data_IF_827115999679
#
_entry.id   IF_827115999679
#
_cell.length_a   1.000
_cell.length_b   1.000
_cell.length_c   1.000
_cell.angle_alpha   90.00
_cell.angle_beta   90.00
_cell.angle_gamma   90.00
#
_symmetry.space_group_name_H-M   'P 1'
#
loop_
_entity.id
_entity.type
_entity.pdbx_description
1 polymer ?
#
# COMPACT_ATOMS: atom_id res chain seq x y z
N UNK A 1 41.16 -42.77 -55.16
CA UNK A 1 41.23 -42.98 -53.58
C UNK A 1 41.01 -41.20 -52.89
N UNK A 2 39.99 -40.99 -51.75
CA UNK A 2 40.64 -39.75 -51.61
C UNK A 2 39.38 -38.82 -51.92
N UNK A 3 38.19 -38.68 -52.69
CA UNK A 3 37.47 -37.36 -52.39
C UNK A 3 35.35 -37.58 -52.24
N UNK A 4 35.63 -38.43 -51.53
CA UNK A 4 33.65 -38.85 -51.20
C UNK A 4 33.16 -38.45 -49.48
N UNK A 5 33.94 -37.70 -48.73
CA UNK A 5 33.32 -37.38 -47.53
C UNK A 5 32.91 -36.02 -47.23
N UNK A 6 33.01 -35.27 -47.99
CA UNK A 6 32.60 -33.88 -47.46
C UNK A 6 30.70 -33.45 -47.95
N UNK A 7 30.62 -34.63 -48.72
CA UNK A 7 28.86 -33.66 -49.00
C UNK A 7 27.59 -33.97 -48.14
N UNK A 8 28.06 -35.36 -47.44
CA UNK A 8 27.31 -35.93 -45.70
C UNK A 8 27.10 -34.94 -44.56
N UNK A 9 28.05 -33.88 -44.62
CA UNK A 9 27.41 -33.37 -43.63
C UNK A 9 26.77 -32.52 -43.70
N UNK A 10 26.41 -31.67 -44.64
CA UNK A 10 25.50 -30.46 -45.32
C UNK A 10 24.18 -30.71 -44.71
N UNK A 11 23.84 -31.72 -45.62
CA UNK A 11 22.07 -31.97 -45.32
C UNK A 11 21.88 -32.32 -44.48
N UNK A 12 22.74 -33.14 -43.17
CA UNK A 12 21.91 -33.54 -41.97
C UNK A 12 21.74 -32.08 -41.28
N UNK A 13 22.46 -31.08 -41.47
CA UNK A 13 22.35 -29.48 -41.04
C UNK A 13 20.91 -29.03 -41.62
N UNK A 14 20.33 -29.51 -42.23
CA UNK A 14 19.17 -28.89 -42.95
C UNK A 14 17.85 -28.77 -42.40
N UNK A 15 17.31 -30.46 -42.03
CA UNK A 15 16.24 -30.66 -41.50
C UNK A 15 15.67 -30.29 -39.82
N UNK A 16 16.98 -30.56 -39.28
CA UNK A 16 16.21 -29.75 -38.14
C UNK A 16 16.44 -28.20 -38.23
N UNK A 17 15.46 -28.12 -39.22
CA UNK A 17 14.37 -27.07 -39.16
C UNK A 17 13.28 -27.70 -37.81
N UNK A 18 13.57 -27.64 -36.82
CA UNK A 18 12.97 -27.50 -35.54
C UNK A 18 11.79 -26.83 -36.23
N UNK A 19 10.84 -27.73 -35.63
CA UNK A 19 9.63 -26.83 -36.01
C UNK A 19 9.25 -25.92 -34.28
N UNK A 20 9.91 -24.84 -34.28
CA UNK A 20 10.09 -23.61 -33.55
C UNK A 20 8.62 -23.63 -33.36
N UNK A 21 7.71 -24.05 -33.03
CA UNK A 21 6.35 -24.16 -32.40
C UNK A 21 6.24 -22.30 -31.96
N UNK A 22 6.06 -21.63 -32.75
CA UNK A 22 5.45 -20.53 -32.28
C UNK A 22 4.88 -20.16 -31.05
N UNK A 23 4.85 -20.74 -29.74
CA UNK A 23 4.59 -20.74 -29.21
C UNK A 23 4.75 -19.01 -28.91
N UNK A 24 3.71 -18.37 -29.62
CA UNK A 24 3.16 -17.36 -29.59
C UNK A 24 3.66 -16.87 -28.25
N UNK A 25 3.73 -15.33 -27.30
CA UNK A 25 4.41 -15.17 -26.30
C UNK A 25 3.10 -14.99 -25.13
N UNK A 26 2.81 -16.01 -24.59
CA UNK A 26 1.58 -16.04 -24.01
C UNK A 26 1.13 -14.60 -23.30
N UNK A 27 0.33 -14.13 -23.79
CA UNK A 27 0.19 -13.15 -23.25
C UNK A 27 -0.08 -12.79 -21.83
N UNK A 28 0.70 -11.85 -20.72
CA UNK A 28 0.84 -12.24 -19.37
C UNK A 28 0.23 -10.93 -18.76
N UNK A 29 -0.88 -10.67 -19.86
CA UNK A 29 -1.97 -9.60 -19.29
C UNK A 29 -3.16 -9.88 -18.32
N UNK A 30 -3.30 -10.34 -18.00
CA UNK A 30 -4.71 -10.72 -17.50
C UNK A 30 -4.71 -10.83 -15.98
N UNK A 31 -3.43 -10.81 -15.08
CA UNK A 31 -3.57 -10.94 -13.61
C UNK A 31 -3.61 -9.22 -13.09
N UNK A 32 -2.75 -8.50 -13.18
CA UNK A 32 -3.31 -7.21 -13.13
C UNK A 32 -4.43 -6.75 -12.77
N UNK A 33 -5.31 -6.82 -13.47
CA UNK A 33 -7.06 -6.74 -13.66
C UNK A 33 -7.69 -6.87 -12.39
N UNK A 34 -7.72 -8.20 -12.43
CA UNK A 34 -7.90 -8.97 -11.24
C UNK A 34 -7.75 -8.07 -10.00
N UNK A 35 -6.27 -7.90 -9.80
CA UNK A 35 -5.93 -7.61 -8.52
C UNK A 35 -6.50 -5.94 -8.33
N UNK A 36 -6.65 -5.43 -9.45
CA UNK A 36 -7.09 -3.71 -9.25
C UNK A 36 -8.66 -4.16 -9.28
N UNK A 37 -9.41 -4.54 -9.70
CA UNK A 37 -10.98 -5.18 -9.29
C UNK A 37 -11.19 -5.45 -8.09
N UNK A 38 -10.35 -6.07 -7.34
CA UNK A 38 -10.32 -6.71 -6.12
C UNK A 38 -10.01 -5.76 -5.30
N UNK A 39 -8.67 -4.44 -5.55
CA UNK A 39 -8.50 -3.60 -4.70
C UNK A 39 -10.12 -2.17 -4.94
N UNK A 40 -10.16 -1.99 -5.54
CA UNK A 40 -11.27 -1.12 -6.04
C UNK A 40 -12.31 -1.36 -5.34
N UNK A 41 -13.03 -2.80 -5.27
CA UNK A 41 -13.91 -2.82 -4.60
C UNK A 41 -13.84 -3.39 -3.48
N UNK A 42 -12.76 -3.74 -3.05
CA UNK A 42 -12.48 -3.82 -1.16
C UNK A 42 -12.28 -2.25 -1.10
N UNK A 43 -11.92 -1.01 -1.22
CA UNK A 43 -11.79 0.27 -0.92
C UNK A 43 -12.96 0.55 -1.17
N UNK A 44 -13.74 0.30 -1.97
CA UNK A 44 -15.18 0.76 -1.90
C UNK A 44 -16.09 0.40 -0.69
N UNK A 45 -16.07 -0.91 -0.73
CA UNK A 45 -16.66 -1.66 0.32
C UNK A 45 -16.24 -1.22 1.73
N UNK A 46 -14.97 -0.79 1.70
CA UNK A 46 -14.64 -0.18 3.36
C UNK A 46 -15.11 0.94 3.14
N UNK A 47 -14.86 1.98 2.28
CA UNK A 47 -14.92 3.10 2.57
C UNK A 47 -16.72 3.97 3.03
N UNK A 48 -17.57 2.86 1.68
CA UNK A 48 -19.06 2.88 2.47
C UNK A 48 -19.33 2.05 3.87
N UNK A 49 -18.85 1.28 4.12
CA UNK A 49 -18.75 0.66 5.89
C UNK A 49 -18.52 1.42 6.96
N UNK A 50 -17.20 1.93 6.52
CA UNK A 50 -16.55 3.32 7.64
C UNK A 50 -17.47 4.33 7.40
N UNK A 51 -17.89 5.10 6.43
CA UNK A 51 -18.71 6.29 6.69
C UNK A 51 -19.88 6.22 6.89
N UNK A 52 -20.41 4.66 6.72
CA UNK A 52 -22.06 3.95 7.46
C UNK A 52 -21.84 3.94 8.77
N UNK A 53 -20.83 3.27 9.28
CA UNK A 53 -20.42 3.46 10.75
C UNK A 53 -20.27 4.12 11.15
N UNK A 54 -19.81 5.50 10.90
CA UNK A 54 -19.20 6.69 11.52
C UNK A 54 -20.78 7.42 11.72
N UNK A 55 -21.59 7.49 10.56
CA UNK A 55 -22.37 8.39 10.59
C UNK A 55 -23.82 7.07 11.83
N UNK A 56 -23.74 6.06 11.87
CA UNK A 56 -24.58 5.62 12.83
C UNK A 56 -23.93 5.33 14.12
N UNK A 57 -22.84 5.65 14.41
CA UNK A 57 -22.10 5.82 16.00
C UNK A 57 -22.25 7.66 16.12
N UNK A 58 -21.78 8.49 15.14
CA UNK A 58 -22.35 10.18 15.59
C UNK A 58 -23.92 10.58 16.07
N UNK A 59 -24.56 9.14 16.00
CA UNK A 59 -25.95 9.63 15.92
C UNK A 59 -26.74 10.65 15.29
N UNK A 60 -26.48 10.98 14.37
CA UNK A 60 -26.82 12.44 13.72
C UNK A 60 -28.38 12.50 13.08
N UNK A 61 -29.05 11.52 13.63
CA UNK A 61 -30.69 11.66 13.54
C UNK A 61 -31.26 12.68 14.75
N UNK A 62 -30.82 12.96 15.53
CA UNK A 62 -30.65 13.78 16.62
C UNK A 62 -30.80 15.07 16.87
N UNK A 63 -29.33 15.39 16.06
CA UNK A 63 -28.35 16.99 16.49
C UNK A 63 -26.73 16.53 16.79
N UNK A 64 -26.30 17.41 16.19
CA UNK A 64 -24.39 17.00 16.93
C UNK A 64 -24.27 17.47 18.15
N UNK A 65 -24.35 16.84 18.85
CA UNK A 65 -23.76 17.24 20.57
C UNK A 65 -22.60 17.48 20.74
N UNK A 66 -21.80 17.94 21.65
CA UNK A 66 -20.59 18.03 22.36
C UNK A 66 -20.12 16.07 22.38
N UNK A 67 -21.21 15.59 22.38
CA UNK A 67 -20.58 14.40 22.99
C UNK A 67 -20.38 13.50 21.88
N UNK A 68 -21.69 13.72 20.61
CA UNK A 68 -21.32 12.98 19.20
C UNK A 68 -19.94 13.95 18.64
N UNK A 69 -19.62 15.53 18.93
CA UNK A 69 -18.39 15.92 18.70
C UNK A 69 -17.16 14.90 18.88
N UNK A 70 -16.83 15.04 19.99
CA UNK A 70 -15.62 13.98 20.86
C UNK A 70 -15.63 12.91 19.82
N UNK A 71 -16.81 11.74 19.77
CA UNK A 71 -16.99 11.06 19.33
C UNK A 71 -16.49 10.53 18.17
N UNK A 72 -16.94 11.50 17.19
CA UNK A 72 -16.43 12.00 16.00
C UNK A 72 -14.92 11.91 15.60
N UNK A 73 -14.49 13.13 16.48
CA UNK A 73 -13.06 13.15 17.05
C UNK A 73 -11.98 11.93 16.96
N UNK A 74 -12.71 11.26 17.86
CA UNK A 74 -11.95 10.24 18.17
C UNK A 74 -12.08 8.61 16.97
N UNK A 75 -12.76 9.26 16.24
CA UNK A 75 -13.18 8.12 15.14
C UNK A 75 -12.54 8.14 13.79
N UNK A 76 -12.31 9.85 13.72
CA UNK A 76 -11.56 10.21 12.26
C UNK A 76 -10.31 9.43 11.52
N UNK A 77 -9.83 8.78 12.37
CA UNK A 77 -8.38 7.74 11.63
C UNK A 77 -9.26 6.79 10.87
N UNK A 78 -9.90 6.02 11.45
CA UNK A 78 -10.56 5.22 10.38
C UNK A 78 -10.53 5.47 8.85
N UNK A 79 -12.01 6.59 8.83
CA UNK A 79 -12.61 7.03 7.53
C UNK A 79 -11.26 7.35 6.81
N UNK A 80 -10.30 8.21 7.63
CA UNK A 80 -9.10 8.79 6.63
C UNK A 80 -8.01 8.03 6.57
N UNK A 81 -7.94 7.32 7.40
CA UNK A 81 -6.86 5.95 6.44
C UNK A 81 -7.48 5.21 5.31
N UNK A 82 -8.96 5.11 5.22
CA UNK A 82 -9.75 4.24 4.34
C UNK A 82 -9.60 5.23 2.84
N UNK A 83 -9.88 6.29 2.83
CA UNK A 83 -10.00 7.22 2.08
C UNK A 83 -8.98 7.89 1.29
N UNK A 84 -7.59 7.65 2.38
CA UNK A 84 -6.58 7.52 1.66
C UNK A 84 -6.18 6.61 0.91
N UNK A 85 -6.31 5.43 1.18
CA UNK A 85 -6.22 3.96 0.40
C UNK A 85 -7.16 4.17 -0.98
N UNK A 86 -8.52 4.71 -1.05
CA UNK A 86 -9.47 4.53 -1.61
C UNK A 86 -8.66 5.81 -2.59
N UNK A 87 -8.06 6.42 -2.40
CA UNK A 87 -7.44 7.49 -3.28
C UNK A 87 -6.07 6.82 -4.48
N UNK A 88 -5.31 6.11 -3.49
CA UNK A 88 -4.17 5.70 -4.17
C UNK A 88 -5.05 4.52 -5.06
N UNK A 89 -6.02 3.72 -5.17
CA UNK A 89 -6.44 2.79 -5.52
C UNK A 89 -7.22 3.50 -6.61
N UNK A 90 -7.98 4.51 -6.54
CA UNK A 90 -8.35 5.88 -7.51
C UNK A 90 -7.67 5.86 -8.74
N UNK A 91 -6.45 6.15 -8.53
CA UNK A 91 -5.51 6.73 -9.09
C UNK A 91 -4.43 5.64 -10.00
N UNK A 92 -4.49 4.58 -9.50
CA UNK A 92 -3.96 3.61 -10.32
C UNK A 92 -4.61 2.94 -10.76
N UNK A 93 -6.27 2.81 -10.75
CA UNK A 93 -7.02 2.26 -11.60
C UNK A 93 -7.40 3.05 -12.68
N UNK A 94 -7.62 4.69 -12.76
CA UNK A 94 -7.82 5.30 -13.66
C UNK A 94 -7.00 5.87 -14.28
N UNK A 95 -5.48 5.66 -13.74
CA UNK A 95 -4.14 6.04 -14.91
C UNK A 95 -4.20 4.43 -15.45
N UNK A 96 -4.21 3.71 -14.81
CA UNK A 96 -4.29 2.14 -15.41
C UNK A 96 -5.12 2.13 -16.71
N UNK A 97 -6.32 1.84 -16.91
CA UNK A 97 -7.18 2.02 -17.14
C UNK A 97 -7.56 2.67 -18.65
N UNK A 98 -6.84 3.95 -17.96
CA UNK A 98 -7.63 5.28 -19.17
C UNK A 98 -6.26 5.22 -19.62
N UNK A 99 -5.28 5.59 -19.17
CA UNK A 99 -3.84 6.10 -19.72
C UNK A 99 -3.90 5.26 -21.24
N UNK A 100 -4.45 3.62 -20.37
CA UNK A 100 -3.86 3.00 -21.59
C UNK A 100 -4.63 3.04 -23.11
N UNK A 101 -5.78 3.72 -23.06
CA UNK A 101 -6.82 4.19 -24.31
C UNK A 101 -6.43 4.95 -24.44
N UNK A 102 -6.57 5.98 -24.45
CA UNK A 102 -6.35 7.63 -24.37
C UNK A 102 -5.42 8.27 -25.02
N UNK A 103 -3.68 7.33 -24.59
CA UNK A 103 -2.35 8.00 -25.25
C UNK A 103 -2.08 9.36 -24.16
N UNK A 104 -2.82 9.55 -23.86
CA UNK A 104 -2.46 10.71 -22.48
C UNK A 104 -1.25 11.30 -21.58
N UNK A 105 -1.21 12.29 -20.78
CA UNK A 105 -0.53 12.18 -19.61
C UNK A 105 -0.91 11.42 -18.95
N UNK A 106 -0.11 10.71 -18.51
CA UNK A 106 -0.51 9.20 -17.92
C UNK A 106 -0.36 9.82 -16.06
N UNK A 107 0.00 10.65 -15.23
CA UNK A 107 0.72 11.71 -14.11
C UNK A 107 -1.21 12.23 -14.04
N UNK A 108 -1.69 12.94 -15.37
CA UNK A 108 -3.08 14.06 -14.82
C UNK A 108 -3.89 13.28 -14.65
N UNK A 109 -3.66 11.92 -15.50
CA UNK A 109 -5.03 11.05 -15.55
C UNK A 109 -5.18 9.93 -14.06
N UNK A 110 -3.78 9.90 -13.46
CA UNK A 110 -3.78 9.70 -11.91
C UNK A 110 -4.57 10.16 -11.00
N UNK A 111 -3.93 11.58 -11.39
CA UNK A 111 -4.09 12.79 -10.87
C UNK A 111 -6.06 12.84 -10.68
N UNK A 112 -6.25 12.95 -11.69
CA UNK A 112 -7.71 13.03 -11.68
C UNK A 112 -8.50 11.81 -11.06
N UNK A 113 -8.32 10.44 -10.83
CA UNK A 113 -8.58 9.35 -10.77
C UNK A 113 -8.57 9.51 -8.76
N UNK A 114 -7.60 10.17 -8.47
CA UNK A 114 -7.67 10.34 -6.73
C UNK A 114 -8.03 11.34 -6.27
N UNK A 115 -8.17 12.60 -7.25
CA UNK A 115 -9.38 13.77 -6.87
C UNK A 115 -10.89 13.65 -6.69
N UNK A 116 -11.37 12.59 -8.29
CA UNK A 116 -12.59 12.19 -8.21
C UNK A 116 -13.50 11.57 -7.36
N UNK A 117 -12.10 10.33 -6.62
CA UNK A 117 -12.37 9.96 -5.28
C UNK A 117 -12.42 10.66 -4.08
N UNK A 118 -11.78 11.61 -4.15
CA UNK A 118 -11.55 12.51 -2.56
C UNK A 118 -13.00 13.72 -2.99
N UNK A 119 -13.06 14.15 -4.00
CA UNK A 119 -14.17 14.73 -4.34
C UNK A 119 -15.68 14.20 -4.38
N UNK A 120 -15.97 12.86 -4.88
CA UNK A 120 -17.01 11.78 -4.32
C UNK A 120 -17.23 11.51 -2.79
N UNK A 121 -15.97 11.25 -2.08
CA UNK A 121 -16.12 10.61 -0.33
C UNK A 121 -16.40 12.08 0.34
N UNK A 122 -15.74 13.35 -0.34
CA UNK A 122 -16.28 14.45 0.49
C UNK A 122 -17.63 14.84 0.13
N UNK A 123 -18.05 14.99 -0.86
CA UNK A 123 -19.64 15.20 -1.28
C UNK A 123 -20.36 14.54 -0.48
N UNK A 124 -19.80 12.62 -0.29
CA UNK A 124 -20.78 12.04 0.45
C UNK A 124 -20.70 11.98 1.75
N UNK A 125 -19.64 12.53 2.35
CA UNK A 125 -19.51 12.66 4.10
C UNK A 125 -20.33 14.59 4.11
N UNK A 126 -20.00 15.51 3.37
CA UNK A 126 -21.12 16.52 2.92
C UNK A 126 -22.57 16.05 3.19
N UNK A 127 -23.33 15.39 2.43
CA UNK A 127 -24.63 14.81 2.29
C UNK A 127 -24.63 14.00 3.97
N UNK A 128 -23.81 13.23 4.17
CA UNK A 128 -24.18 12.55 5.42
C UNK A 128 -24.12 13.14 6.75
N UNK A 129 -23.67 13.98 6.85
CA UNK A 129 -23.14 14.73 8.09
C UNK A 129 -24.03 16.73 8.08
N UNK A 130 -24.79 16.55 6.97
CA UNK A 130 -25.39 18.15 6.42
C UNK A 130 -26.46 18.38 8.00
N UNK A 131 -26.17 17.96 8.93
CA UNK A 131 -27.33 18.42 10.13
C UNK A 131 -26.49 19.41 10.86
N UNK A 132 -25.24 19.65 10.65
CA UNK A 132 -24.52 20.63 10.80
C UNK A 132 -23.17 21.02 10.03
N UNK A 133 -23.55 21.85 9.20
CA UNK A 133 -23.02 22.48 7.53
C UNK A 133 -21.60 22.78 7.74
N UNK A 134 -20.70 23.45 8.97
CA UNK A 134 -19.64 23.56 9.22
C UNK A 134 -18.87 22.18 9.79
N UNK A 135 -19.08 21.26 10.57
CA UNK A 135 -18.70 19.71 10.59
C UNK A 135 -18.79 19.53 9.39
N UNK A 136 -19.68 18.78 8.48
CA UNK A 136 -19.80 18.52 7.19
C UNK A 136 -18.80 19.00 6.17
N UNK A 137 -18.62 20.49 6.27
CA UNK A 137 -17.60 21.14 5.71
C UNK A 137 -16.19 20.41 5.62
N UNK A 138 -16.07 20.64 7.23
CA UNK A 138 -14.87 20.08 7.88
C UNK A 138 -14.03 18.36 7.36
N UNK A 139 -15.34 17.84 7.71
CA UNK A 139 -14.94 16.72 7.56
C UNK A 139 -15.15 16.07 5.72
N UNK A 140 -15.72 16.58 5.00
CA UNK A 140 -15.33 16.77 4.15
C UNK A 140 -14.42 17.13 3.32
N UNK A 141 -13.71 18.25 3.86
CA UNK A 141 -12.33 18.38 3.39
C UNK A 141 -11.22 17.99 3.95
N UNK A 142 -11.49 16.91 4.95
CA UNK A 142 -10.72 16.56 5.64
C UNK A 142 -10.19 15.20 4.69
N UNK A 143 -11.25 14.71 4.30
CA UNK A 143 -11.45 13.35 3.89
C UNK A 143 -11.26 13.17 2.12
N UNK A 144 -10.99 14.57 1.49
CA UNK A 144 -10.93 14.75 0.09
C UNK A 144 -9.50 15.18 0.72
N UNK A 145 -9.05 15.74 1.51
CA UNK A 145 -7.12 15.76 1.39
C UNK A 145 -6.61 14.47 1.85
N UNK A 146 -7.00 13.67 2.58
CA UNK A 146 -6.75 12.09 2.70
C UNK A 146 -6.63 11.66 1.28
N UNK A 147 -7.92 11.58 0.38
CA UNK A 147 -7.92 10.88 -0.71
C UNK A 147 -6.81 11.42 -1.67
N UNK A 148 -6.41 12.68 -1.69
CA UNK A 148 -5.34 13.40 -2.70
C UNK A 148 -4.47 12.90 -1.88
N UNK A 149 -3.94 12.72 -0.96
CA UNK A 149 -2.33 12.51 0.10
C UNK A 149 -1.80 11.01 -0.21
N UNK A 150 -2.69 10.35 0.41
CA UNK A 150 -3.14 9.28 -0.11
C UNK A 150 -2.70 8.92 -1.79
N UNK A 151 -3.82 9.31 -2.66
CA UNK A 151 -3.45 9.30 -3.96
C UNK A 151 -2.32 9.68 -4.73
N UNK A 152 -0.90 10.59 -3.83
CA UNK A 152 0.10 10.70 -4.05
C UNK A 152 1.03 9.34 -4.14
N UNK A 153 0.56 8.18 -3.49
CA UNK A 153 1.19 6.74 -3.37
C UNK A 153 1.41 5.98 -4.59
N UNK A 154 -0.05 6.23 -5.11
CA UNK A 154 0.21 6.20 -7.12
C UNK A 154 0.21 6.54 -7.88
N UNK A 155 1.40 7.87 -7.93
CA UNK A 155 2.22 8.29 -8.68
C UNK A 155 3.53 8.04 -9.11
N UNK A 156 4.49 7.17 -8.61
CA UNK A 156 5.43 6.41 -9.25
C UNK A 156 5.07 5.40 -10.58
N UNK A 157 6.27 5.67 -11.07
CA UNK A 157 6.26 5.33 -12.38
C UNK A 157 6.05 3.68 -12.77
N UNK A 158 6.35 2.98 -11.61
CA UNK A 158 6.44 1.65 -11.68
C UNK A 158 5.32 1.20 -10.94
N UNK A 159 4.14 0.60 -11.73
CA UNK A 159 2.97 0.41 -11.46
C UNK A 159 2.93 -1.21 -10.76
N UNK A 160 4.00 -2.14 -10.75
CA UNK A 160 3.80 -3.21 -10.31
C UNK A 160 3.84 -3.23 -8.70
N UNK A 161 5.31 -2.09 -8.42
CA UNK A 161 5.33 -2.13 -6.87
C UNK A 161 4.47 -1.50 -6.00
N UNK A 162 3.60 -0.30 -7.21
CA UNK A 162 2.22 0.52 -6.30
C UNK A 162 1.32 -0.73 -6.04
N UNK A 163 0.67 -1.57 -7.19
CA UNK A 163 0.13 -2.57 -6.59
C UNK A 163 -0.28 -3.53 -5.50
N UNK A 164 1.63 -4.08 -5.33
CA UNK A 164 2.10 -4.57 -4.68
C UNK A 164 1.87 -3.95 -2.64
N UNK A 165 2.18 -2.77 -2.93
CA UNK A 165 2.61 -2.15 -1.85
C UNK A 165 0.89 -2.04 -1.65
N UNK A 166 -0.13 -1.65 -2.17
CA UNK A 166 -1.48 -1.34 -2.16
C UNK A 166 -2.26 -2.48 -1.88
N UNK A 167 -2.04 -3.66 -1.99
CA UNK A 167 -2.36 -5.15 -1.74
C UNK A 167 -1.89 -5.38 -0.32
N UNK A 168 -0.44 -5.13 -0.52
CA UNK A 168 -0.02 -5.02 1.53
C UNK A 168 -0.83 -4.24 2.45
N UNK A 169 -1.67 -2.85 1.97
CA UNK A 169 -1.98 -2.01 2.59
C UNK A 169 -3.70 -2.71 3.05
N UNK A 170 -4.23 -3.11 1.83
CA UNK A 170 -5.65 -3.42 2.22
C UNK A 170 -5.29 -4.85 3.43
N UNK A 171 -4.28 -6.01 3.33
CA UNK A 171 -3.65 -6.47 4.21
C UNK A 171 -3.36 -5.74 6.00
N UNK A 172 -2.88 -4.59 5.94
CA UNK A 172 -3.18 -3.82 6.99
C UNK A 172 -4.06 -3.13 7.70
N UNK A 173 -4.68 -3.15 6.60
CA UNK A 173 -6.16 -2.40 7.05
C UNK A 173 -7.06 -3.69 7.75
N UNK A 174 -6.96 -5.12 6.77
CA UNK A 174 -7.44 -6.22 7.85
C UNK A 174 -7.12 -6.39 9.15
N UNK A 175 -5.75 -6.58 9.22
CA UNK A 175 -4.46 -6.71 10.65
C UNK A 175 -5.47 -5.33 11.54
N UNK A 176 -5.81 -4.29 11.10
CA UNK A 176 -6.18 -3.32 11.86
C UNK A 176 -7.68 -3.24 12.78
N UNK A 177 -8.84 -3.67 11.46
CA UNK A 177 -9.62 -4.07 11.57
C UNK A 177 -9.73 -5.40 12.56
N UNK A 178 -9.16 -6.45 12.39
CA UNK A 178 -8.95 -7.43 13.23
C UNK A 178 -8.57 -7.19 14.69
N UNK A 179 -8.04 -6.31 14.74
CA UNK A 179 -7.42 -5.66 16.17
C UNK A 179 -8.17 -5.03 16.71
N UNK A 180 -9.06 -4.47 16.03
CA UNK A 180 -10.17 -3.58 16.46
C UNK A 180 -11.24 -4.55 17.18
N UNK A 181 -11.56 -5.61 16.60
CA UNK A 181 -12.72 -6.81 16.99
C UNK A 181 -12.09 -7.25 18.12
N UNK A 182 -11.11 -7.74 18.58
CA UNK A 182 -10.07 -8.29 19.44
C UNK A 182 -10.15 -7.39 20.75
N UNK A 183 -9.67 -6.09 20.69
CA UNK A 183 -9.43 -5.18 21.82
C UNK A 183 -11.01 -5.14 22.43
N UNK A 184 -12.03 -5.49 22.17
CA UNK A 184 -13.49 -5.54 22.89
C UNK A 184 -13.41 -6.92 23.67
N UNK A 185 -12.80 -7.76 23.36
CA UNK A 185 -12.56 -8.96 23.90
C UNK A 185 -11.67 -9.05 25.03
N UNK A 186 -10.67 -8.22 24.95
CA UNK A 186 -8.93 -8.99 25.50
C UNK A 186 -9.12 -7.78 27.00
N UNK A 187 -10.27 -6.83 26.89
CA UNK A 187 -9.83 -6.50 27.99
C UNK A 187 -10.64 -7.22 29.06
N UNK A 188 -11.08 -8.28 29.55
CA UNK A 188 -11.53 -9.25 30.30
C UNK A 188 -10.31 -10.31 30.19
N UNK A 189 -9.08 -10.51 29.29
CA UNK A 189 -8.42 -11.39 29.95
C UNK A 189 -7.27 -11.16 30.37
N UNK A 190 -6.99 -9.47 30.84
CA UNK A 190 -5.56 -9.13 31.40
C UNK A 190 -5.63 -8.67 32.55
N UNK A 191 -4.82 -9.52 33.57
CA UNK A 191 -5.02 -8.47 35.15
C UNK A 191 -4.57 -7.09 35.68
N UNK A 192 -3.57 -6.97 34.45
CA UNK A 192 -2.55 -5.71 34.74
C UNK A 192 -2.46 -5.20 33.36
N UNK A 193 -3.45 -4.16 32.82
CA UNK A 193 -3.66 -3.75 31.94
C UNK A 193 -2.30 -2.47 30.86
N UNK A 194 -1.57 -1.88 32.39
CA UNK A 194 -0.21 -1.01 31.45
C UNK A 194 0.64 -1.60 31.15
N UNK A 195 1.67 -3.00 31.39
CA UNK A 195 2.45 -3.39 30.68
C UNK A 195 2.12 -4.34 29.33
N UNK A 196 0.99 -5.00 29.34
CA UNK A 196 1.02 -5.89 28.33
C UNK A 196 -0.28 -4.69 26.58
N UNK A 197 -0.33 -3.60 27.24
CA UNK A 197 -0.78 -2.84 26.23
C UNK A 197 0.75 -2.04 25.38
N UNK A 198 1.72 -2.04 26.19
CA UNK A 198 3.26 -1.91 25.83
C UNK A 198 3.45 -2.42 24.74
N UNK A 199 2.95 -4.02 25.60
CA UNK A 199 3.85 -4.41 24.35
C UNK A 199 2.95 -5.40 23.30
N UNK A 200 1.99 -5.76 23.66
CA UNK A 200 0.74 -5.22 22.47
C UNK A 200 1.08 -4.09 20.99
N UNK A 201 1.32 -3.00 21.61
CA UNK A 201 0.76 -1.60 20.91
C UNK A 201 2.53 -2.00 20.17
N UNK A 202 3.79 -2.33 20.74
CA UNK A 202 4.73 -2.43 20.06
C UNK A 202 5.20 -3.49 18.88
N UNK A 203 4.54 -4.58 19.78
CA UNK A 203 4.65 -6.47 18.85
C UNK A 203 3.54 -6.13 17.54
N UNK A 204 2.26 -5.80 17.86
CA UNK A 204 1.50 -5.80 16.56
C UNK A 204 1.71 -5.17 15.22
N UNK A 205 2.32 -3.72 15.13
CA UNK A 205 2.43 -2.80 14.71
C UNK A 205 3.84 -3.78 13.93
N UNK A 206 4.15 -3.87 14.52
CA UNK A 206 6.38 -4.59 13.52
C UNK A 206 5.59 -6.00 13.24
N UNK A 207 5.07 -6.77 13.41
CA UNK A 207 4.07 -7.75 12.91
C UNK A 207 3.51 -8.26 11.35
N UNK A 208 2.50 -6.83 11.90
CA UNK A 208 1.83 -6.57 10.37
C UNK A 208 2.55 -6.30 9.52
N UNK A 209 3.39 -4.99 9.97
CA UNK A 209 4.82 -4.51 9.34
C UNK A 209 5.24 -5.90 8.41
N UNK A 210 5.87 -6.43 8.88
CA UNK A 210 6.40 -8.07 8.18
C UNK A 210 5.40 -8.92 7.21
N UNK A 211 4.47 -9.21 8.04
CA UNK A 211 3.00 -9.55 7.16
C UNK A 211 3.09 -8.72 5.96
N UNK A 212 3.06 -7.68 6.06
CA UNK A 212 2.79 -6.74 4.77
C UNK A 212 4.35 -6.99 3.98
N UNK A 213 4.89 -6.72 4.66
CA UNK A 213 6.40 -6.83 3.30
C UNK A 213 6.45 -7.86 2.96
N UNK A 214 6.42 -9.33 3.60
CA UNK A 214 6.30 -10.78 2.89
C UNK A 214 5.16 -10.49 1.59
N UNK A 215 4.07 -10.34 1.91
CA UNK A 215 2.73 -9.97 0.85
C UNK A 215 3.68 -9.18 -0.16
N UNK A 216 3.92 -8.10 -0.16
CA UNK A 216 4.22 -7.38 -0.98
C UNK A 216 5.60 -7.89 -2.00
N UNK A 217 6.69 -8.86 -1.14
CA UNK A 217 7.96 -9.96 -1.63
C UNK A 217 7.10 -10.63 -2.64
N UNK A 218 6.46 -11.21 -2.06
CA UNK A 218 5.80 -12.34 -2.67
C UNK A 218 5.24 -12.06 -4.30
N UNK A 219 4.07 -10.80 -3.94
CA UNK A 219 3.63 -10.28 -5.48
C UNK A 219 4.32 -9.87 -6.35
N UNK A 220 5.66 -8.90 -5.90
CA UNK A 220 6.73 -8.66 -6.69
C UNK A 220 7.62 -9.68 -7.32
N UNK A 221 7.93 -10.59 -6.44
CA UNK A 221 8.72 -11.96 -7.08
C UNK A 221 7.92 -12.75 -7.95
N UNK A 222 6.21 -13.02 -8.00
CA UNK A 222 5.74 -13.70 -9.09
C UNK A 222 5.33 -12.98 -9.56
N UNK A 223 5.67 -11.45 -10.00
CA UNK A 223 5.03 -10.63 -11.22
C UNK A 223 5.73 -10.87 -12.53
N UNK A 224 7.36 -11.45 -12.36
CA UNK A 224 7.89 -11.86 -13.41
C UNK A 224 9.29 -10.55 -13.71
N UNK A 225 8.69 -9.39 -13.82
CA UNK A 225 9.01 -8.04 -13.83
C UNK A 225 10.45 -7.44 -12.78
N UNK A 226 11.09 -7.25 -13.76
CA UNK A 226 12.90 -6.73 -13.13
C UNK A 226 12.33 -5.82 -11.93
N UNK A 227 11.53 -5.81 -10.73
CA UNK A 227 11.66 -4.58 -9.84
C UNK A 227 12.66 -4.70 -9.43
N UNK A 228 12.97 -3.85 -9.57
CA UNK A 228 14.90 -3.82 -8.62
C UNK A 228 14.83 -3.19 -6.71
N UNK A 229 15.51 -3.25 -5.93
CA UNK A 229 15.59 -3.54 -5.02
C UNK A 229 14.82 -2.01 -4.31
N UNK A 230 14.83 -0.89 -5.14
CA UNK A 230 13.83 0.59 -4.59
C UNK A 230 12.30 0.10 -4.46
N UNK A 231 11.53 -0.93 -5.22
CA UNK A 231 11.02 -1.09 -5.64
C UNK A 231 10.06 -1.90 -4.54
N UNK A 232 10.77 -3.24 -4.44
CA UNK A 232 10.99 -3.62 -2.96
C UNK A 232 10.59 -3.05 -1.57
N UNK A 233 10.99 -2.22 -1.40
CA UNK A 233 11.25 -1.12 -0.46
C UNK A 233 10.26 -0.24 -0.47
N UNK A 234 10.27 0.39 -1.05
CA UNK A 234 8.78 0.75 -1.77
C UNK A 234 7.15 0.01 -1.28
N UNK A 235 6.92 -0.86 -2.13
CA UNK A 235 5.72 -1.90 -1.58
C UNK A 235 5.74 -2.34 -0.55
N UNK A 236 7.39 -2.58 0.43
CA UNK A 236 7.07 -2.99 1.88
C UNK A 236 6.40 -1.76 2.37
N UNK A 237 7.38 -0.52 2.23
CA UNK A 237 6.54 0.87 3.00
C UNK A 237 5.42 0.94 3.35
N UNK A 238 5.26 0.94 2.17
CA UNK A 238 3.70 1.71 1.71
C UNK A 238 2.68 1.55 2.83
N UNK A 239 1.85 0.67 3.37
CA UNK A 239 1.27 0.11 4.05
C UNK A 239 1.40 1.22 5.60
N UNK A 240 2.67 1.43 6.67
CA UNK A 240 2.91 1.72 7.08
C UNK A 240 3.13 3.37 6.89
N UNK A 241 3.36 3.83 5.33
CA UNK A 241 3.65 5.01 5.21
C UNK A 241 2.45 5.66 4.55
N UNK A 242 1.04 5.23 4.22
CA UNK A 242 -0.38 5.56 4.09
C UNK A 242 -0.74 5.57 5.48
N UNK A 243 -0.81 4.76 6.41
CA UNK A 243 -0.62 4.95 7.73
C UNK A 243 -0.61 6.33 8.38
N UNK A 244 1.15 6.08 8.59
CA UNK A 244 1.69 7.63 9.21
C UNK A 244 1.10 8.95 8.75
N UNK A 245 0.80 8.63 6.98
CA UNK A 245 0.56 10.04 6.63
C UNK A 245 -1.24 10.34 7.09
N UNK A 246 -1.99 9.33 7.61
CA UNK A 246 -3.21 9.45 8.24
C UNK A 246 -3.65 9.72 9.46
N UNK A 247 -2.38 9.38 10.20
CA UNK A 247 -2.25 9.88 11.12
C UNK A 247 -1.92 11.27 11.61
N UNK A 248 -1.41 12.06 10.82
CA UNK A 248 -0.61 13.37 10.36
C UNK A 248 -2.03 14.28 10.19
N UNK A 249 -3.07 13.54 9.33
CA UNK A 249 -4.59 13.96 8.64
C UNK A 249 -4.97 14.31 9.92
N UNK A 250 -5.60 13.03 10.59
CA UNK A 250 -6.53 12.57 11.75
C UNK A 250 -6.09 13.61 12.65
N UNK A 251 -4.49 13.55 12.94
CA UNK A 251 -4.40 14.57 14.15
C UNK A 251 -4.90 16.28 13.68
N UNK A 252 -4.36 16.53 12.68
CA UNK A 252 -5.18 18.10 12.05
C UNK A 252 -6.60 17.87 11.92
N UNK A 253 -7.05 17.03 11.19
CA UNK A 253 -8.35 16.90 11.15
C UNK A 253 -9.51 17.29 12.51
N UNK A 254 -8.88 16.07 13.42
CA UNK A 254 -9.42 16.65 15.02
C UNK A 254 -9.26 17.72 15.49
N UNK A 255 -8.04 18.66 15.43
CA UNK A 255 -8.00 20.00 16.07
C UNK A 255 -8.81 21.20 15.14
N UNK A 256 -9.25 20.59 13.59
CA UNK A 256 -10.30 21.56 12.96
C UNK A 256 -11.39 21.32 13.35
N UNK A 257 -12.12 20.26 13.46
CA UNK A 257 -13.70 19.56 14.06
C UNK A 257 -13.41 19.92 15.56
N UNK A 258 -12.60 19.74 16.65
CA UNK A 258 -13.18 20.36 17.49
C UNK A 258 -13.47 22.16 17.76
N UNK A 259 -12.17 22.62 16.98
CA UNK A 259 -12.02 24.11 16.70
C UNK A 259 -13.52 24.21 16.23
N UNK A 260 -14.30 23.74 15.03
CA UNK A 260 -15.20 24.70 14.87
C UNK A 260 -16.41 24.22 15.38
N UNK A 261 -16.76 23.13 16.27
CA UNK A 261 -17.15 22.77 17.04
C UNK A 261 -17.86 23.79 18.38
N UNK A 262 -16.82 24.75 18.89
CA UNK A 262 -16.53 25.27 20.28
C UNK A 262 -16.74 24.52 21.01
N UNK A 263 -16.23 22.95 21.06
CA UNK A 263 -16.20 21.99 21.93
C UNK A 263 -14.74 22.30 23.15
N UNK A 264 -15.51 22.76 23.86
CA UNK A 264 -14.52 22.74 25.48
C UNK A 264 -14.51 21.35 25.60
N UNK A 265 -12.82 20.75 25.11
CA UNK A 265 -12.12 19.91 25.50
C UNK A 265 -11.68 19.40 26.90
N UNK A 266 -11.93 18.73 27.56
CA UNK A 266 -11.36 18.00 28.80
C UNK A 266 -9.90 18.04 28.83
N UNK A 267 -9.67 18.21 29.68
CA UNK A 267 -7.51 18.00 29.54
C UNK A 267 -7.55 16.65 29.45
N UNK A 268 -8.02 15.98 30.24
CA UNK A 268 -8.41 14.19 29.93
C UNK A 268 -8.64 13.62 28.48
N UNK A 269 -9.25 14.41 27.93
CA UNK A 269 -9.39 13.58 26.40
C UNK A 269 -8.34 14.53 25.41
N UNK A 270 -7.81 15.74 26.00
CA UNK A 270 -6.40 16.17 25.08
C UNK A 270 -5.15 15.12 25.56
N UNK A 271 -5.05 15.24 26.61
CA UNK A 271 -4.32 14.00 27.12
C UNK A 271 -4.55 12.49 26.29
N UNK A 272 -5.05 11.74 25.94
CA UNK A 272 -6.12 10.55 25.85
C UNK A 272 -5.44 10.84 24.32
N UNK A 273 -6.09 11.81 23.81
CA UNK A 273 -5.52 11.58 22.01
C UNK A 273 -4.47 11.99 21.70
N UNK A 274 -3.53 12.54 22.21
CA UNK A 274 -2.11 13.19 22.44
C UNK A 274 -1.46 11.65 22.30
N UNK A 275 -1.55 10.84 23.19
CA UNK A 275 -1.48 9.45 23.62
C UNK A 275 -1.37 8.62 22.54
N UNK A 276 -2.92 8.85 21.93
CA UNK A 276 -3.07 7.56 21.04
C UNK A 276 -2.63 8.45 19.77
N UNK A 277 -2.47 9.37 19.43
CA UNK A 277 -1.33 10.22 18.45
C UNK A 277 -0.34 9.46 18.18
N UNK A 278 0.23 9.44 19.44
CA UNK A 278 1.70 8.96 19.88
C UNK A 278 1.90 7.65 19.15
N UNK A 279 0.59 6.89 19.80
CA UNK A 279 0.78 5.06 19.43
C UNK A 279 0.66 4.94 18.12
N UNK A 280 -0.20 5.62 17.42
CA UNK A 280 0.02 5.50 16.10
C UNK A 280 1.04 5.84 15.07
N UNK A 281 1.90 7.08 15.71
CA UNK A 281 3.24 7.46 15.05
C UNK A 281 4.00 6.48 15.36
N UNK A 282 4.11 5.72 16.63
CA UNK A 282 5.11 4.95 16.54
C UNK A 282 4.66 3.65 15.75
N UNK A 283 3.29 3.17 16.23
CA UNK A 283 2.92 1.77 15.33
C UNK A 283 3.38 2.48 13.46
N UNK A 284 2.61 3.31 13.24
CA UNK A 284 2.70 3.38 11.46
C UNK A 284 4.21 3.34 11.11
N UNK A 285 5.45 3.98 11.86
CA UNK A 285 6.56 4.04 11.99
C UNK A 285 7.45 2.59 11.61
N UNK A 286 7.00 1.96 12.82
CA UNK A 286 7.40 0.44 12.82
C UNK A 286 7.09 -0.17 12.50
N UNK A 287 5.81 -0.32 11.34
CA UNK A 287 5.29 -1.23 10.35
C UNK A 287 5.70 -0.76 9.02
N UNK A 288 5.76 0.63 9.12
CA UNK A 288 6.86 0.86 8.01
C UNK A 288 8.30 0.43 7.57
N UNK A 289 8.83 0.52 8.68
CA UNK A 289 10.04 -0.06 8.95
C UNK A 289 10.10 -1.54 8.08
N UNK A 290 9.83 -2.14 9.07
CA UNK A 290 9.52 -3.78 9.86
C UNK A 290 8.90 -3.84 7.99
N UNK A 291 8.09 -3.30 7.27
CA UNK A 291 7.65 -3.84 5.87
C UNK A 291 9.01 -3.87 5.01
N UNK A 292 9.33 -2.31 4.88
CA UNK A 292 10.52 -2.24 4.45
C UNK A 292 11.62 -3.50 4.39
N UNK A 293 12.24 -3.41 5.93
CA UNK A 293 13.17 -4.22 5.91
C UNK A 293 13.04 -5.88 5.34
N UNK A 294 11.78 -6.44 5.91
CA UNK A 294 11.43 -7.06 5.61
C UNK A 294 12.14 -7.72 3.64
N UNK A 295 11.20 -6.75 3.01
CA UNK A 295 10.99 -6.96 1.41
C UNK A 295 11.92 -7.00 1.01
N UNK A 296 13.25 -6.23 1.72
CA UNK A 296 14.88 -6.32 1.21
C UNK A 296 15.36 -7.18 1.55
N UNK A 297 15.44 -7.71 3.12
CA UNK A 297 16.00 -9.02 3.52
C UNK A 297 15.73 -9.89 2.23
N UNK A 298 13.90 -10.23 2.25
CA UNK A 298 14.10 -11.09 1.01
C UNK A 298 14.22 -11.16 -0.28
N UNK A 299 14.63 -10.08 -0.44
CA UNK A 299 15.41 -10.10 -2.11
C UNK A 299 16.36 -10.09 -1.88
N UNK A 300 17.35 -9.94 -1.01
CA UNK A 300 18.52 -10.12 -0.91
C UNK A 300 19.20 -11.90 -0.84
N UNK A 301 18.31 -12.57 -0.01
CA UNK A 301 18.50 -13.56 0.35
C UNK A 301 17.41 -14.48 -1.01
N UNK A 302 16.50 -14.65 -1.07
CA UNK A 302 15.93 -14.73 -2.46
C UNK A 302 16.75 -15.36 -4.30
N UNK A 303 16.99 -13.81 -4.44
CA UNK A 303 17.48 -13.53 -5.28
C UNK A 303 18.70 -14.31 -5.85
N UNK A 304 18.69 -15.43 -6.81
CA UNK A 304 20.14 -16.14 -7.21
C UNK A 304 21.08 -15.24 -7.63
N UNK A 305 21.83 -14.76 -7.22
CA UNK A 305 23.28 -14.51 -7.96
C UNK A 305 23.65 -14.99 -9.11
N UNK A 306 23.76 -14.01 -9.90
CA UNK A 306 23.85 -14.72 -11.36
C UNK A 306 25.44 -15.49 -11.14
N UNK A 307 25.23 -16.44 -11.91
CA UNK A 307 26.42 -17.20 -11.86
C UNK A 307 27.59 -16.81 -12.86
N UNK A 308 27.21 -15.82 -14.24
CA UNK A 308 27.72 -15.34 -14.95
C UNK A 308 29.56 -14.37 -14.24
N UNK A 309 29.43 -13.82 -12.96
CA UNK A 309 30.35 -12.88 -11.74
C UNK A 309 31.33 -14.03 -11.64
N UNK A 310 31.00 -15.35 -11.66
CA UNK A 310 31.47 -16.48 -10.69
C UNK A 310 32.62 -16.69 -11.71
N UNK A 311 32.68 -16.39 -13.41
CA UNK A 311 33.53 -17.41 -14.15
C UNK A 311 34.21 -15.81 -14.70
N UNK A 312 34.22 -14.69 -15.13
CA UNK A 312 35.52 -13.58 -14.87
C UNK A 312 36.36 -13.59 -13.62
N UNK A 313 35.89 -13.88 -12.40
CA UNK A 313 37.24 -14.45 -11.50
C UNK A 313 38.19 -15.17 -11.92
N UNK A 314 37.56 -16.50 -12.00
CA UNK A 314 38.56 -17.64 -12.82
C UNK A 314 39.40 -17.07 -14.00
N UNK A 315 38.96 -16.63 -15.15
CA UNK A 315 39.68 -16.64 -15.98
C UNK A 315 40.80 -15.12 -16.45
N UNK A 316 41.42 -14.63 -15.05
CA UNK A 316 42.02 -13.39 -14.88
C UNK A 316 43.09 -13.60 -14.93
N UNK A 317 43.71 -14.59 -14.10
CA UNK A 317 44.83 -15.03 -13.49
C UNK A 317 45.65 -15.99 -14.39
N UNK A 318 45.72 -16.43 -15.93
CA UNK A 318 46.55 -17.17 -16.73
C UNK A 318 46.91 -15.98 -17.99
N UNK A 319 46.97 -14.68 -17.62
CA UNK A 319 47.60 -14.08 -19.45
C UNK A 319 49.01 -13.47 -18.55
N UNK A 320 49.40 -13.36 -16.72
CA UNK A 320 50.84 -13.12 -16.58
C UNK A 320 52.15 -13.88 -16.62
N UNK A 321 51.51 -14.75 -17.09
CA UNK A 321 53.06 -15.86 -17.00
C UNK A 321 53.50 -16.16 -18.66
N UNK A 322 53.24 -15.80 -19.98
CA UNK A 322 53.83 -15.93 -21.03
C UNK A 322 54.38 -14.71 -21.47
N UNK A 323 55.36 -13.89 -20.96
CA UNK A 323 56.83 -13.40 -21.56
C UNK A 323 57.59 -12.61 -21.60
N UNK A 324 58.37 -13.41 -21.28
CA UNK A 324 59.54 -13.76 -20.59
C UNK A 324 60.33 -14.87 -21.03
N UNK A 325 60.84 -15.01 -22.67
CA UNK A 325 62.10 -15.67 -23.26
C UNK A 325 62.77 -15.31 -24.55
N UNK A 326 63.58 -15.04 -24.80
CA UNK A 326 64.43 -14.75 -25.89
C UNK A 326 64.50 -13.77 -26.82
#
# INVERSE_FOLDING_TARGET
>A
MTDTQETWNVEASATLKVKASRSGPARPRRRGQAALIALAVGALASLGGVLYSLYRLTGMSDGLDQTGLIILANSLFSPIIVTAFAGAVGGVAVGGSIAARLRGPSRALIAAGFCAVGLLTGAVAYVLFSVDAAVAAALGAILFASAVLGGLFSLPRARVPVIAGLVSTMVMLAFMYGRGLLETSSVSLFSDPLDEYGALGTAAPFVAGLVCGLVAFGLLRGATGKSKLPGYLFAGAMPGAIWLVSTIIAQAGVEIVLGVGDAEVSSLDSAYLSLAFQSQYNGSMTAMFAGALCSVLAYGLLIPKDARSSQSAVGGQDLEEVEFRS
#
